data_IF_698329659432
#
_entry.id   IF_698329659432
#
_cell.length_a   1.000
_cell.length_b   1.000
_cell.length_c   1.000
_cell.angle_alpha   90.00
_cell.angle_beta   90.00
_cell.angle_gamma   90.00
#
_symmetry.space_group_name_H-M   'P 1'
#
loop_
_entity.id
_entity.type
_entity.pdbx_description
1 polymer ?
#
# COMPACT_ATOMS: atom_id res chain seq x y z
N UNK A 1 -35.53 6.06 30.73
CA UNK A 1 -35.27 4.98 30.07
C UNK A 1 -35.52 5.13 28.60
N UNK A 2 -33.78 5.18 28.15
CA UNK A 2 -33.25 5.46 26.86
C UNK A 2 -34.21 4.53 25.82
N UNK A 3 -34.87 4.78 25.07
CA UNK A 3 -35.30 3.80 23.90
C UNK A 3 -34.29 3.33 23.08
N UNK A 4 -33.60 2.65 23.07
CA UNK A 4 -32.15 2.26 21.77
C UNK A 4 -33.74 2.25 20.57
N UNK A 5 -33.14 3.12 19.57
CA UNK A 5 -33.27 2.78 18.11
C UNK A 5 -33.13 1.91 17.36
N UNK A 6 -33.88 0.75 17.11
CA UNK A 6 -33.40 -0.05 16.31
C UNK A 6 -32.38 0.39 15.49
N UNK A 7 -31.27 -0.93 15.32
CA UNK A 7 -30.32 -0.72 14.55
C UNK A 7 -31.23 -0.62 13.18
N UNK A 8 -30.84 0.35 12.09
CA UNK A 8 -31.76 0.06 11.00
C UNK A 8 -31.40 -1.17 9.88
N UNK A 9 -32.35 -1.87 9.94
CA UNK A 9 -32.04 -2.97 9.04
C UNK A 9 -31.83 -2.49 7.54
N UNK A 10 -30.07 -3.26 7.58
CA UNK A 10 -29.59 -3.07 5.95
C UNK A 10 -30.96 -3.21 5.23
N UNK A 11 -30.87 -2.18 4.03
CA UNK A 11 -31.42 -2.65 2.78
C UNK A 11 -31.24 -4.40 2.35
N UNK A 12 -31.86 -4.76 1.25
CA UNK A 12 -31.71 -6.27 1.08
C UNK A 12 -30.65 -5.80 -0.24
N UNK A 13 -29.21 -6.45 -0.29
CA UNK A 13 -28.36 -6.65 -1.84
C UNK A 13 -29.38 -6.48 -3.54
N UNK A 14 -30.02 -7.32 -2.90
CA UNK A 14 -31.24 -7.90 -4.58
C UNK A 14 -31.96 -6.01 -4.48
N UNK A 15 -32.64 -5.66 -3.71
CA UNK A 15 -32.89 -4.26 -3.88
C UNK A 15 -31.99 -2.87 -4.23
N UNK A 16 -30.75 -3.00 -3.53
CA UNK A 16 -29.38 -2.19 -3.86
C UNK A 16 -29.10 -2.53 -5.68
N UNK A 17 -29.11 -3.96 -5.88
CA UNK A 17 -28.92 -3.95 -7.37
C UNK A 17 -29.49 -3.43 -8.39
N UNK A 18 -30.97 -3.71 -8.23
CA UNK A 18 -31.77 -3.17 -8.80
C UNK A 18 -31.84 -1.66 -8.88
N UNK A 19 -31.68 -0.97 -7.87
CA UNK A 19 -31.83 0.29 -7.93
C UNK A 19 -30.68 0.86 -8.71
N UNK A 20 -28.97 0.64 -8.48
CA UNK A 20 -28.19 0.92 -9.02
C UNK A 20 -27.90 0.53 -10.91
N UNK A 21 -28.74 -0.24 -11.25
CA UNK A 21 -28.89 -1.52 -12.55
C UNK A 21 -30.25 0.30 -13.44
N UNK A 22 -31.14 0.23 -12.27
CA UNK A 22 -32.38 1.00 -12.53
C UNK A 22 -31.54 2.58 -12.96
N UNK A 23 -30.65 3.09 -12.34
CA UNK A 23 -30.06 4.23 -12.17
C UNK A 23 -29.28 4.39 -13.84
N UNK A 24 -28.19 3.32 -13.76
CA UNK A 24 -27.41 3.17 -14.96
C UNK A 24 -28.41 3.41 -16.36
N UNK A 25 -29.47 2.92 -16.40
CA UNK A 25 -30.57 2.13 -17.68
C UNK A 25 -31.55 3.24 -18.15
N UNK A 26 -31.36 4.09 -16.83
CA UNK A 26 -32.30 4.91 -16.49
C UNK A 26 -34.27 4.49 -17.38
N UNK A 27 -33.88 3.00 -17.39
CA UNK A 27 -35.02 2.29 -17.46
C UNK A 27 -35.71 1.29 -16.80
N UNK A 28 -36.87 0.72 -16.04
CA UNK A 28 -36.96 -0.22 -15.08
C UNK A 28 -36.95 -1.52 -15.84
N UNK A 29 -37.36 -1.51 -17.19
CA UNK A 29 -37.73 -2.52 -18.02
C UNK A 29 -36.60 -3.47 -18.38
N UNK A 30 -35.25 -2.58 -18.89
CA UNK A 30 -33.88 -2.67 -19.17
C UNK A 30 -33.14 -3.03 -17.82
N UNK A 31 -33.15 -2.81 -16.74
CA UNK A 31 -32.90 -2.93 -15.72
C UNK A 31 -33.41 -4.46 -15.25
N UNK A 32 -34.54 -4.72 -15.15
CA UNK A 32 -35.12 -6.07 -15.16
C UNK A 32 -34.60 -6.90 -16.26
N UNK A 33 -34.42 -7.23 -17.53
CA UNK A 33 -33.64 -7.95 -18.38
C UNK A 33 -32.11 -7.96 -17.91
N UNK A 34 -31.64 -7.13 -18.03
CA UNK A 34 -30.15 -7.34 -17.35
C UNK A 34 -29.89 -8.48 -15.92
N UNK A 35 -31.18 -8.02 -15.05
CA UNK A 35 -31.06 -8.72 -14.00
C UNK A 35 -31.67 -10.19 -14.24
N UNK A 36 -31.86 -10.50 -15.15
CA UNK A 36 -32.96 -11.43 -15.03
C UNK A 36 -34.07 -11.56 -14.33
N UNK A 37 -34.82 -10.97 -14.03
CA UNK A 37 -36.29 -10.72 -13.46
C UNK A 37 -37.74 -10.30 -13.89
N UNK A 38 -38.49 -10.06 -13.42
CA UNK A 38 -39.59 -9.51 -14.27
C UNK A 38 -39.45 -7.98 -14.25
N UNK A 39 -40.07 -7.17 -15.10
CA UNK A 39 -40.30 -5.41 -14.43
C UNK A 39 -41.16 -5.05 -13.39
N UNK A 40 -42.14 -5.84 -13.15
CA UNK A 40 -42.70 -5.99 -11.62
C UNK A 40 -42.16 -6.10 -10.61
N UNK A 41 -41.24 -6.81 -10.71
CA UNK A 41 -40.40 -7.02 -9.74
C UNK A 41 -39.17 -6.34 -9.22
N UNK A 42 -38.92 -5.26 -10.28
CA UNK A 42 -37.56 -4.40 -10.28
C UNK A 42 -38.23 -3.28 -9.56
N UNK A 43 -39.63 -2.88 -9.92
CA UNK A 43 -40.58 -2.04 -9.91
C UNK A 43 -40.77 -2.64 -8.21
N UNK A 44 -41.28 -3.65 -7.46
CA UNK A 44 -41.32 -3.61 -6.01
C UNK A 44 -40.34 -3.98 -5.08
N UNK A 45 -39.00 -4.09 -5.77
CA UNK A 45 -37.59 -3.84 -4.92
C UNK A 45 -37.36 -2.41 -5.12
N UNK A 46 -37.45 -1.45 -6.10
CA UNK A 46 -37.44 -0.05 -5.70
C UNK A 46 -37.95 0.33 -5.02
N UNK A 47 -39.65 0.04 -4.85
CA UNK A 47 -40.33 0.66 -4.08
C UNK A 47 -40.51 0.15 -2.40
N UNK A 48 -39.55 -1.12 -2.25
CA UNK A 48 -39.62 -1.11 -0.80
C UNK A 48 -38.20 -0.92 -0.33
N UNK A 49 -37.07 -0.88 -1.46
CA UNK A 49 -36.18 0.24 -1.26
C UNK A 49 -36.15 1.74 -0.69
N UNK A 50 -37.26 2.30 -1.61
CA UNK A 50 -37.41 3.81 -0.97
C UNK A 50 -38.45 3.74 0.39
N UNK A 51 -39.01 2.86 0.45
CA UNK A 51 -40.14 2.65 1.89
C UNK A 51 -39.33 2.26 2.86
N UNK A 52 -37.85 1.34 2.62
CA UNK A 52 -37.21 0.94 4.06
C UNK A 52 -36.11 2.34 4.28
N UNK A 53 -36.40 3.35 3.26
CA UNK A 53 -34.87 4.32 3.50
C UNK A 53 -35.60 5.74 3.75
N UNK A 54 -36.50 5.71 3.63
CA UNK A 54 -37.53 6.84 3.95
C UNK A 54 -37.59 8.07 2.78
N UNK A 55 -37.00 7.41 1.48
CA UNK A 55 -36.56 8.53 0.70
C UNK A 55 -37.13 8.59 -1.18
N UNK A 56 -37.32 9.44 -1.48
CA UNK A 56 -37.72 8.49 -3.01
C UNK A 56 -36.60 8.70 -3.63
N UNK A 57 -35.72 8.18 -4.43
CA UNK A 57 -34.26 8.11 -4.93
C UNK A 57 -34.86 8.14 -6.28
N UNK A 58 -36.07 7.86 -7.29
CA UNK A 58 -36.18 8.27 -8.72
C UNK A 58 -37.06 9.00 -8.66
N UNK A 59 -37.33 9.91 -9.98
CA UNK A 59 -38.50 10.88 -10.20
C UNK A 59 -38.83 9.64 -11.79
N UNK A 60 -40.35 9.66 -11.46
CA UNK A 60 -40.77 9.07 -12.61
C UNK A 60 -41.05 9.83 -13.96
N UNK A 61 -40.71 10.27 -15.46
CA UNK A 61 -40.87 10.85 -16.19
C UNK A 61 -42.00 10.53 -17.74
N UNK A 62 -42.64 10.84 -18.41
CA UNK A 62 -42.67 10.55 -19.88
C UNK A 62 -41.50 9.61 -20.81
N UNK A 63 -40.29 10.11 -19.99
CA UNK A 63 -39.08 9.46 -21.17
C UNK A 63 -38.41 8.68 -20.23
N UNK A 64 -38.61 8.50 -19.19
CA UNK A 64 -38.42 6.95 -18.43
C UNK A 64 -38.15 7.45 -16.94
N UNK A 65 -37.03 7.05 -16.12
CA UNK A 65 -36.90 6.97 -14.42
C UNK A 65 -35.55 7.95 -14.60
N UNK A 66 -35.40 8.92 -13.65
CA UNK A 66 -34.30 9.39 -13.35
C UNK A 66 -33.96 9.36 -11.81
N UNK A 67 -32.88 10.08 -11.53
CA UNK A 67 -32.05 9.67 -9.79
C UNK A 67 -33.09 11.40 -9.29
N UNK A 68 -33.20 11.26 -8.27
CA UNK A 68 -33.56 12.52 -7.35
C UNK A 68 -32.06 12.99 -6.72
N UNK A 69 -32.32 13.80 -6.23
CA UNK A 69 -30.72 14.80 -5.86
C UNK A 69 -30.51 13.43 -4.20
N UNK A 70 -31.28 12.87 -3.55
CA UNK A 70 -31.28 11.80 -2.99
C UNK A 70 -30.36 10.41 -3.33
N UNK A 71 -31.14 10.16 -4.37
CA UNK A 71 -31.09 8.89 -5.62
C UNK A 71 -29.32 8.93 -6.00
N UNK A 72 -28.75 10.13 -6.53
CA UNK A 72 -27.87 10.43 -6.72
C UNK A 72 -26.68 10.49 -5.81
N UNK A 73 -26.62 10.98 -4.65
CA UNK A 73 -25.72 10.71 -3.28
C UNK A 73 -25.74 9.08 -2.61
N UNK A 74 -27.05 8.62 -2.63
CA UNK A 74 -27.03 7.58 -1.79
C UNK A 74 -26.39 6.36 -3.01
N UNK A 75 -26.29 6.90 -4.98
CA UNK A 75 -26.11 5.51 -5.49
C UNK A 75 -24.32 6.02 -4.96
N UNK A 76 -23.83 7.23 -5.16
CA UNK A 76 -22.38 7.93 -5.21
C UNK A 76 -21.48 6.43 -3.76
N UNK A 77 -22.14 6.87 -2.47
CA UNK A 77 -21.73 5.79 -1.63
C UNK A 77 -21.88 4.55 -2.03
N UNK A 78 -22.90 4.10 -2.50
CA UNK A 78 -22.93 2.52 -2.04
C UNK A 78 -22.49 1.80 -3.53
N UNK A 79 -22.33 2.24 -4.70
CA UNK A 79 -21.79 1.65 -5.82
C UNK A 79 -20.10 1.28 -5.38
N UNK A 80 -19.32 1.65 -4.82
CA UNK A 80 -17.74 0.80 -4.48
C UNK A 80 -18.17 0.15 -3.64
N UNK A 81 -19.40 -0.32 -2.51
CA UNK A 81 -19.71 -1.17 -2.05
C UNK A 81 -19.73 -2.36 -2.51
N UNK A 82 -21.28 -2.41 -3.40
CA UNK A 82 -21.50 -3.24 -4.65
C UNK A 82 -20.73 -4.08 -5.07
N UNK A 83 -19.80 -2.96 -5.52
CA UNK A 83 -18.69 -3.20 -6.60
C UNK A 83 -17.99 -4.11 -5.81
N UNK A 84 -17.15 -3.80 -4.70
CA UNK A 84 -16.15 -4.45 -3.21
C UNK A 84 -16.59 -5.75 -3.45
N UNK A 85 -18.15 -6.06 -2.67
CA UNK A 85 -18.90 -7.28 -2.64
C UNK A 85 -19.23 -8.63 -3.80
N UNK A 86 -19.12 -7.92 -5.17
CA UNK A 86 -19.11 -8.21 -6.67
C UNK A 86 -17.78 -8.88 -6.38
N UNK A 87 -16.90 -8.37 -6.45
CA UNK A 87 -15.41 -8.65 -6.58
C UNK A 87 -14.97 -9.86 -5.92
N UNK A 88 -15.31 -9.67 -3.97
CA UNK A 88 -14.90 -10.59 -3.43
C UNK A 88 -15.72 -11.93 -3.44
N UNK A 89 -17.30 -11.47 -4.03
CA UNK A 89 -17.94 -12.61 -4.65
C UNK A 89 -16.91 -13.51 -6.12
N UNK A 90 -16.51 -12.79 -6.96
CA UNK A 90 -15.97 -13.18 -8.04
C UNK A 90 -14.47 -14.29 -7.84
N UNK A 91 -13.71 -13.55 -6.78
CA UNK A 91 -12.56 -14.16 -6.18
C UNK A 91 -12.76 -15.14 -6.03
N UNK A 92 -14.12 -15.59 -4.96
CA UNK A 92 -14.04 -17.18 -4.37
C UNK A 92 -14.42 -18.06 -5.51
N UNK A 93 -14.97 -17.43 -6.67
CA UNK A 93 -15.44 -18.51 -8.22
C UNK A 93 -14.07 -18.77 -8.62
N UNK A 94 -13.21 -17.62 -8.71
CA UNK A 94 -12.28 -18.29 -10.01
C UNK A 94 -10.87 -18.84 -9.51
N UNK A 95 -10.71 -20.13 -10.04
CA UNK A 95 -9.64 -20.84 -9.28
C UNK A 95 -8.03 -20.33 -9.53
N UNK A 96 -8.23 -19.85 -10.62
CA UNK A 96 -6.68 -18.77 -10.86
C UNK A 96 -6.27 -17.53 -10.11
N UNK A 97 -7.58 -16.71 -9.34
CA UNK A 97 -7.81 -15.86 -8.49
C UNK A 97 -7.16 -16.56 -6.88
N UNK A 98 -7.28 -17.48 -6.71
CA UNK A 98 -6.58 -18.40 -5.66
C UNK A 98 -5.52 -18.69 -5.79
N UNK A 99 -4.54 -19.02 -6.71
CA UNK A 99 -3.32 -19.46 -7.09
C UNK A 99 -2.37 -17.54 -6.82
N UNK A 100 -3.13 -16.89 -7.05
CA UNK A 100 -2.51 -15.51 -7.20
C UNK A 100 -2.10 -14.75 -6.17
N UNK A 101 -0.93 -14.59 -5.98
CA UNK A 101 -0.75 -13.51 -4.95
C UNK A 101 -0.55 -12.51 -5.25
N UNK A 102 -0.97 -11.31 -4.50
CA UNK A 102 -0.84 -9.46 -4.91
C UNK A 102 -0.55 -9.13 -3.72
N UNK A 103 0.99 -8.57 -3.92
CA UNK A 103 1.97 -8.11 -3.32
C UNK A 103 2.28 -6.67 -3.48
N UNK A 104 1.77 -5.72 -2.63
CA UNK A 104 2.23 -4.09 -2.52
C UNK A 104 3.05 -3.91 -1.55
N UNK A 105 4.02 -2.99 -2.36
CA UNK A 105 4.68 -2.72 -1.00
C UNK A 105 5.74 -0.87 -1.70
N UNK A 106 6.08 -0.72 -0.32
CA UNK A 106 6.82 0.91 -0.54
C UNK A 106 7.96 1.16 -1.98
N UNK A 107 7.88 1.71 -3.14
CA UNK A 107 8.62 1.54 -4.19
C UNK A 107 9.82 1.08 -3.83
N UNK A 108 10.63 2.04 -2.87
CA UNK A 108 12.39 1.94 -3.03
C UNK A 108 12.47 0.01 -2.19
N UNK A 109 12.04 -0.17 -1.33
CA UNK A 109 11.69 -1.46 -0.86
C UNK A 109 11.30 -2.85 -2.36
N UNK A 110 10.09 -2.16 -2.80
CA UNK A 110 10.07 -3.24 -4.14
C UNK A 110 11.00 -3.05 -5.23
N UNK A 111 12.18 -2.04 -5.45
CA UNK A 111 12.93 -2.22 -6.65
C UNK A 111 14.09 -2.90 -5.84
N UNK A 112 14.75 -2.39 -4.87
CA UNK A 112 15.94 -2.60 -4.18
C UNK A 112 15.87 -3.77 -3.43
N UNK A 113 15.00 -4.11 -2.79
CA UNK A 113 15.24 -5.91 -2.00
C UNK A 113 14.02 -6.59 -2.51
N UNK A 114 12.67 -6.44 -2.59
CA UNK A 114 12.12 -7.51 -3.11
C UNK A 114 12.10 -7.66 -4.81
N UNK A 115 12.27 -7.25 -5.44
CA UNK A 115 12.51 -7.72 -6.93
C UNK A 115 13.78 -8.73 -7.21
N UNK A 116 14.94 -8.21 -6.38
CA UNK A 116 16.05 -9.02 -6.74
C UNK A 116 15.92 -10.58 -6.33
N UNK A 117 14.66 -10.58 -5.18
CA UNK A 117 15.02 -11.88 -4.30
C UNK A 117 13.38 -12.72 -4.80
N UNK A 118 12.56 -12.12 -5.73
CA UNK A 118 11.32 -12.93 -5.44
C UNK A 118 10.95 -14.01 -6.51
N UNK A 119 12.48 -14.13 -7.46
CA UNK A 119 12.53 -15.21 -8.37
C UNK A 119 12.50 -16.55 -7.41
N UNK A 120 13.82 -16.30 -5.91
CA UNK A 120 13.48 -17.30 -5.35
C UNK A 120 12.34 -18.01 -4.78
N UNK A 121 10.95 -17.33 -4.42
CA UNK A 121 9.83 -17.26 -3.76
C UNK A 121 9.22 -17.75 -5.06
N UNK A 122 9.07 -17.84 -5.98
CA UNK A 122 8.46 -18.70 -7.52
C UNK A 122 9.35 -19.91 -8.38
N UNK A 123 10.43 -20.16 -7.79
CA UNK A 123 11.10 -21.58 -7.71
C UNK A 123 10.70 -22.25 -6.63
N UNK A 124 10.43 -22.04 -5.75
CA UNK A 124 10.14 -22.60 -4.45
C UNK A 124 8.45 -22.93 -4.45
N UNK A 125 7.59 -21.91 -5.19
CA UNK A 125 6.38 -22.19 -5.40
C UNK A 125 5.70 -21.69 -6.61
N UNK A 126 5.87 -22.56 -7.60
CA UNK A 126 5.91 -21.98 -9.12
C UNK A 126 4.22 -22.33 -9.71
N UNK A 127 3.20 -22.76 -8.62
CA UNK A 127 2.43 -22.99 -8.54
C UNK A 127 1.08 -21.21 -8.62
N UNK A 128 2.15 -20.86 -7.41
CA UNK A 128 1.45 -18.82 -6.77
C UNK A 128 1.97 -18.32 -8.38
N UNK A 129 1.08 -17.28 -8.56
CA UNK A 129 1.36 -16.14 -9.66
C UNK A 129 1.56 -14.79 -8.72
N UNK A 130 2.44 -14.59 -8.76
CA UNK A 130 2.96 -13.46 -7.77
C UNK A 130 2.60 -11.69 -9.31
N UNK A 131 1.97 -11.19 -8.45
CA UNK A 131 1.73 -9.59 -8.51
C UNK A 131 2.53 -8.72 -7.75
N UNK A 132 3.27 -7.72 -8.35
CA UNK A 132 3.78 -6.74 -7.45
C UNK A 132 3.19 -5.39 -7.71
N UNK A 133 2.74 -4.23 -7.12
CA UNK A 133 2.75 -3.22 -7.30
C UNK A 133 3.13 -2.41 -6.01
N UNK A 134 3.52 -0.93 -6.63
CA UNK A 134 4.33 -0.62 -5.40
C UNK A 134 3.62 1.20 -5.72
N UNK A 135 2.91 2.30 -4.06
CA UNK A 135 3.28 3.13 -4.12
C UNK A 135 3.22 3.43 -2.92
N UNK A 136 3.25 5.21 -2.92
CA UNK A 136 3.19 5.24 -1.09
C UNK A 136 1.49 5.81 -1.19
N UNK A 137 0.50 5.66 -1.62
CA UNK A 137 -0.84 5.65 -1.64
C UNK A 137 -1.40 5.39 -0.94
N UNK A 138 -2.72 5.26 0.11
CA UNK A 138 -3.55 5.32 0.66
C UNK A 138 -4.16 3.89 0.42
N UNK A 139 -3.56 2.33 0.33
CA UNK A 139 -4.30 1.72 -0.36
C UNK A 139 -5.45 0.81 0.22
N UNK A 140 -6.82 0.48 0.08
CA UNK A 140 -7.21 -0.58 0.38
C UNK A 140 -7.26 -1.72 0.28
N UNK A 141 -7.18 -2.94 0.93
CA UNK A 141 -6.70 -3.76 0.86
C UNK A 141 -8.27 -4.93 -0.27
N UNK A 142 -9.10 -4.58 0.44
CA UNK A 142 -10.59 -4.97 -0.50
C UNK A 142 -10.71 -4.26 -1.68
N UNK A 143 -10.75 -2.82 -1.73
CA UNK A 143 -10.93 -2.21 -3.32
C UNK A 143 -9.66 -2.62 -4.07
N UNK A 144 -8.61 -2.44 -3.84
CA UNK A 144 -7.25 -2.54 -4.07
C UNK A 144 -7.01 -4.00 -4.89
N UNK A 145 -7.59 -5.07 -4.38
CA UNK A 145 -7.38 -6.54 -4.61
C UNK A 145 -5.72 -6.75 -3.63
N UNK A 146 -5.06 -6.39 -2.61
CA UNK A 146 -4.18 -6.55 -2.18
C UNK A 146 -3.93 -7.97 -1.35
N UNK A 147 -3.58 -8.71 -1.16
CA UNK A 147 -3.33 -9.83 -0.45
C UNK A 147 -2.14 -9.51 0.99
N UNK A 148 -0.93 -9.16 0.96
CA UNK A 148 -0.45 -8.47 1.33
C UNK A 148 0.54 -7.02 1.22
N UNK A 149 0.59 -6.00 2.23
CA UNK A 149 1.27 -4.98 2.11
C UNK A 149 2.81 -5.05 2.52
N UNK A 150 3.79 -4.46 2.12
CA UNK A 150 4.85 -4.32 2.88
C UNK A 150 5.19 -2.75 2.91
N UNK A 151 4.48 -2.11 4.46
CA UNK A 151 4.07 -0.85 4.27
C UNK A 151 5.37 0.00 5.05
N UNK A 152 6.01 0.87 4.26
CA UNK A 152 7.25 1.98 5.42
C UNK A 152 6.34 3.18 6.09
N UNK A 153 6.90 3.02 7.75
CA UNK A 153 6.26 3.94 8.36
C UNK A 153 6.03 3.79 9.48
N UNK A 154 5.41 4.14 10.36
CA UNK A 154 5.03 3.62 11.99
C UNK A 154 3.76 3.01 11.61
N UNK A 155 3.94 1.79 12.60
CA UNK A 155 2.58 0.51 12.40
C UNK A 155 1.31 1.32 13.13
N UNK A 156 0.87 2.35 12.22
CA UNK A 156 -0.75 2.35 12.73
C UNK A 156 -1.85 1.69 12.16
N UNK A 157 -1.63 1.06 11.64
CA UNK A 157 -2.60 -0.12 10.76
C UNK A 157 -4.18 -0.82 11.69
N UNK A 158 -4.37 -0.39 13.00
CA UNK A 158 -4.80 -1.02 14.26
C UNK A 158 -6.06 -2.06 13.62
N UNK A 159 -6.54 -1.90 12.47
CA UNK A 159 -7.40 -3.09 11.63
C UNK A 159 -6.87 -4.37 10.85
N UNK A 160 -5.80 -4.32 10.93
CA UNK A 160 -4.73 -4.92 10.11
C UNK A 160 -3.85 -5.57 11.12
N UNK A 161 -3.33 -7.28 10.43
CA UNK A 161 -2.59 -8.18 11.03
C UNK A 161 -0.69 -6.81 10.71
N UNK A 162 0.23 -7.50 11.58
CA UNK A 162 1.39 -6.16 11.41
C UNK A 162 2.62 -7.12 12.02
N UNK A 163 3.13 -7.39 11.02
CA UNK A 163 4.80 -7.44 11.47
C UNK A 163 5.72 -6.77 10.73
N UNK A 164 6.23 -6.59 11.59
CA UNK A 164 7.84 -5.54 11.54
C UNK A 164 8.84 -6.76 11.40
N UNK A 165 9.04 -6.26 9.90
CA UNK A 165 10.62 -7.10 8.75
C UNK A 165 11.28 -7.63 9.61
N UNK A 166 12.04 -6.25 9.88
CA UNK A 166 13.28 -6.13 11.25
C UNK A 166 14.08 -5.03 11.19
N UNK A 167 14.37 -4.43 12.48
CA UNK A 167 15.02 -3.71 13.14
C UNK A 167 16.14 -3.52 12.38
N UNK A 168 16.15 -2.69 11.52
CA UNK A 168 17.36 -1.59 10.37
C UNK A 168 18.24 -1.14 10.55
N UNK A 169 19.42 -0.61 10.00
CA UNK A 169 19.96 -0.07 10.39
C UNK A 169 20.22 1.13 9.49
N UNK A 170 20.22 2.54 9.87
CA UNK A 170 20.46 3.85 8.72
C UNK A 170 21.92 4.00 8.76
N UNK A 171 22.69 4.14 8.06
CA UNK A 171 23.97 4.49 7.91
C UNK A 171 24.47 5.19 7.11
N UNK A 172 25.79 5.96 7.14
CA UNK A 172 26.60 7.09 5.96
C UNK A 172 26.75 6.25 5.47
N UNK A 173 26.56 6.42 3.81
CA UNK A 173 27.06 5.59 2.92
C UNK A 173 27.74 6.41 2.21
N UNK A 174 28.44 5.96 0.91
CA UNK A 174 28.94 6.73 0.27
C UNK A 174 29.73 5.74 -0.87
N UNK A 175 30.10 5.67 -2.34
CA UNK A 175 30.79 4.98 -3.12
C UNK A 175 32.46 5.42 -2.60
N UNK A 176 33.27 4.09 -3.03
CA UNK A 176 34.67 4.05 -3.17
C UNK A 176 35.47 5.43 -3.45
N UNK A 177 34.86 5.55 -4.87
CA UNK A 177 35.47 6.85 -6.07
C UNK A 177 34.85 7.79 -5.25
N UNK A 178 33.90 8.18 -4.67
CA UNK A 178 33.89 9.35 -3.77
C UNK A 178 34.65 9.92 -2.63
N UNK A 179 35.05 8.71 -1.66
CA UNK A 179 35.67 8.52 -0.98
C UNK A 179 37.22 8.95 -1.15
N UNK A 180 37.55 8.27 -2.40
CA UNK A 180 38.82 8.23 -2.84
C UNK A 180 39.39 9.83 -3.23
N UNK A 181 38.32 11.15 -3.26
CA UNK A 181 38.44 11.96 -4.29
C UNK A 181 38.36 12.81 -3.24
N UNK A 182 37.82 12.62 -2.26
CA UNK A 182 37.04 13.51 -0.90
C UNK A 182 37.43 12.52 0.33
N UNK A 183 38.24 12.26 0.70
CA UNK A 183 38.67 11.57 1.75
C UNK A 183 38.01 12.16 3.13
N UNK A 184 37.26 11.17 4.28
CA UNK A 184 36.53 11.68 5.08
C UNK A 184 37.08 10.64 6.68
N UNK A 185 37.34 11.27 7.21
CA UNK A 185 37.79 10.77 8.59
C UNK A 185 37.26 10.48 9.85
N UNK A 186 36.49 11.59 10.16
CA UNK A 186 35.77 11.86 11.62
C UNK A 186 34.93 12.32 10.95
N UNK A 187 33.37 12.76 11.75
CA UNK A 187 32.17 12.87 11.31
C UNK A 187 32.35 14.36 11.78
N UNK A 188 33.18 15.38 12.05
CA UNK A 188 33.17 16.93 12.41
C UNK A 188 32.86 17.09 10.86
N UNK A 189 33.97 16.48 10.05
CA UNK A 189 34.16 16.43 8.64
C UNK A 189 32.73 16.66 7.56
N UNK A 190 32.11 16.10 7.92
CA UNK A 190 30.71 15.85 7.43
C UNK A 190 29.87 17.74 6.42
N UNK A 191 30.38 17.95 7.78
CA UNK A 191 30.17 19.89 6.79
C UNK A 191 30.32 20.13 5.69
N UNK A 192 31.80 19.75 5.03
CA UNK A 192 32.86 20.10 4.00
C UNK A 192 32.37 19.03 3.17
N UNK A 193 31.55 17.96 3.26
CA UNK A 193 31.27 16.99 1.98
C UNK A 193 29.56 17.59 1.57
N UNK A 194 29.61 16.78 0.26
CA UNK A 194 28.15 16.89 -0.05
C UNK A 194 27.30 15.78 0.22
N UNK A 195 26.32 16.61 0.69
CA UNK A 195 25.17 15.92 1.72
C UNK A 195 24.01 15.90 0.81
N UNK A 196 23.50 14.65 0.44
CA UNK A 196 22.36 14.19 -0.30
C UNK A 196 20.89 13.63 0.79
N UNK A 197 19.83 14.69 1.04
CA UNK A 197 18.83 14.52 1.52
C UNK A 197 17.79 13.15 1.00
N UNK A 198 17.41 12.40 1.96
CA UNK A 198 16.39 11.50 1.67
C UNK A 198 15.30 11.73 2.44
N UNK A 199 14.12 12.18 1.52
CA UNK A 199 13.25 12.40 2.24
C UNK A 199 12.42 11.28 3.49
N UNK A 200 12.34 10.29 2.55
CA UNK A 200 11.22 8.89 2.49
C UNK A 200 11.87 8.29 3.73
N UNK A 201 12.97 7.99 4.43
CA UNK A 201 13.30 7.76 5.38
C UNK A 201 13.01 8.08 6.85
N UNK A 202 12.30 7.73 7.60
CA UNK A 202 11.86 8.14 9.09
C UNK A 202 12.84 8.44 10.44
N UNK A 203 14.03 8.48 10.09
CA UNK A 203 15.13 8.90 10.52
C UNK A 203 16.06 9.70 9.67
N UNK A 204 16.49 11.15 9.85
CA UNK A 204 17.17 11.80 8.42
C UNK A 204 18.56 12.66 9.21
N UNK A 205 19.26 13.14 8.02
CA UNK A 205 20.62 13.68 8.97
C UNK A 205 20.16 14.52 9.98
N UNK A 206 19.11 15.72 10.05
CA UNK A 206 18.63 16.22 11.51
C UNK A 206 19.16 15.48 12.97
N UNK A 207 18.35 14.48 12.48
CA UNK A 207 18.13 13.09 13.54
C UNK A 207 19.58 12.48 13.79
N UNK A 208 20.00 12.50 12.88
CA UNK A 208 21.90 11.96 13.19
C UNK A 208 22.92 12.21 13.88
N UNK A 209 22.69 13.75 12.86
CA UNK A 209 23.65 14.93 13.83
C UNK A 209 23.48 14.95 15.02
N UNK A 210 21.65 15.39 15.83
CA UNK A 210 21.57 15.38 17.19
C UNK A 210 22.28 14.23 17.71
N UNK A 211 22.30 12.82 16.83
CA UNK A 211 22.32 11.87 18.21
C UNK A 211 23.94 11.50 18.21
N UNK A 212 24.72 11.91 17.24
CA UNK A 212 26.27 11.79 17.29
C UNK A 212 26.54 13.19 17.77
N UNK A 213 25.71 14.04 18.62
CA UNK A 213 26.16 15.09 19.31
C UNK A 213 26.88 15.84 18.28
N UNK A 214 26.77 16.19 17.21
CA UNK A 214 27.39 17.19 16.03
C UNK A 214 26.36 18.58 15.53
N UNK A 215 27.27 19.33 15.59
CA UNK A 215 26.43 20.59 15.10
C UNK A 215 25.78 20.36 13.60
N UNK A 216 24.67 20.50 13.47
CA UNK A 216 23.39 20.57 12.03
C UNK A 216 24.65 21.28 10.69
N UNK A 217 24.40 20.39 9.69
CA UNK A 217 24.78 21.65 8.71
C UNK A 217 24.39 22.75 8.44
N UNK A 218 25.40 23.08 7.73
CA UNK A 218 24.96 24.58 7.82
C UNK A 218 25.32 24.86 6.30
N UNK A 219 25.41 23.95 5.26
CA UNK A 219 25.47 23.84 3.73
C UNK A 219 23.85 23.49 3.18
N UNK A 220 23.35 24.30 2.29
CA UNK A 220 22.05 23.24 1.71
C UNK A 220 22.53 22.42 1.23
N UNK A 221 21.31 20.80 1.17
CA UNK A 221 21.69 19.89 0.58
C UNK A 221 21.83 19.66 -1.12
N UNK A 222 23.13 18.95 -1.39
CA UNK A 222 23.24 19.35 -3.29
C UNK A 222 22.44 18.46 -3.65
N UNK A 223 21.29 18.09 -3.07
CA UNK A 223 20.35 16.84 -3.53
C UNK A 223 19.46 16.68 -2.70
N UNK A 224 17.67 16.79 -2.95
CA UNK A 224 16.87 16.23 -2.68
C UNK A 224 15.69 15.01 -2.99
N UNK A 225 15.66 14.01 -2.54
CA UNK A 225 14.89 12.91 -3.22
C UNK A 225 14.40 12.90 -2.25
N UNK A 226 12.48 12.26 -2.62
CA UNK A 226 11.37 11.47 -2.02
C UNK A 226 11.56 10.06 -2.41
N UNK A 227 12.61 9.53 -2.71
CA UNK A 227 12.84 7.48 -2.57
C UNK A 227 14.51 7.77 -2.43
N UNK A 228 14.39 6.40 -1.47
CA UNK A 228 15.61 6.04 -1.10
C UNK A 228 16.47 5.34 -2.19
N UNK A 229 15.51 5.11 -3.64
CA UNK A 229 16.45 4.46 -4.39
C UNK A 229 17.13 5.52 -5.30
N UNK A 230 16.51 6.09 -5.28
CA UNK A 230 17.20 7.30 -5.74
C UNK A 230 18.30 8.44 -5.47
N UNK A 231 18.10 8.31 -3.84
CA UNK A 231 19.55 8.74 -3.03
C UNK A 231 20.42 7.82 -3.23
N UNK A 232 20.06 6.32 -3.16
CA UNK A 232 21.51 5.13 -3.05
C UNK A 232 22.14 5.69 -4.56
N UNK A 233 21.38 5.52 -5.89
CA UNK A 233 21.78 5.94 -7.30
C UNK A 233 22.75 6.47 -7.22
N UNK A 234 22.56 8.10 -6.53
CA UNK A 234 22.94 9.15 -6.42
C UNK A 234 24.84 8.97 -5.80
N UNK A 235 24.83 8.18 -4.65
CA UNK A 235 25.55 8.00 -3.96
C UNK A 235 26.12 6.59 -4.73
N UNK A 236 25.85 6.24 -5.11
CA UNK A 236 26.58 5.17 -6.09
C UNK A 236 27.88 5.73 -7.22
N UNK A 237 26.88 7.12 -7.51
CA UNK A 237 27.39 7.62 -9.22
C UNK A 237 28.37 8.86 -8.34
N UNK A 238 28.60 9.10 -6.96
CA UNK A 238 29.60 9.55 -6.40
C UNK A 238 29.43 11.00 -6.38
N UNK A 239 28.05 11.18 -6.15
CA UNK A 239 27.46 12.68 -6.36
C UNK A 239 27.86 13.08 -4.62
N UNK A 240 27.75 11.97 -3.61
CA UNK A 240 28.28 12.80 -2.39
C UNK A 240 27.75 11.34 -1.01
N UNK A 241 27.22 12.03 -0.05
CA UNK A 241 27.26 11.11 1.32
C UNK A 241 25.99 11.07 1.14
N UNK A 242 25.12 10.19 1.21
CA UNK A 242 23.46 9.38 1.87
C UNK A 242 23.27 9.32 3.57
N UNK A 243 22.47 8.73 4.01
CA UNK A 243 22.20 8.34 5.20
C UNK A 243 20.82 7.60 4.87
N UNK A 244 20.89 6.61 4.83
CA UNK A 244 19.86 5.48 4.31
C UNK A 244 20.03 4.43 5.12
N UNK A 245 18.92 3.18 4.69
CA UNK A 245 18.87 2.08 5.67
C UNK A 245 19.42 0.79 4.61
N UNK A 246 20.63 0.25 5.65
CA UNK A 246 21.63 -0.26 4.99
C UNK A 246 20.56 -1.99 4.46
N UNK A 247 19.37 -2.17 5.09
CA UNK A 247 18.35 -3.31 3.76
C UNK A 247 18.11 -3.26 2.97
N UNK A 248 17.83 -1.77 2.44
CA UNK A 248 17.51 -1.11 1.05
C UNK A 248 19.37 -0.96 0.22
N UNK A 249 20.16 -0.68 0.83
CA UNK A 249 20.96 -0.80 0.00
C UNK A 249 22.04 -1.75 0.79
N UNK A 250 21.32 -3.23 0.55
CA UNK A 250 22.32 -4.36 0.73
C UNK A 250 22.84 -5.25 -0.01
N UNK A 251 22.29 -4.82 -1.68
CA UNK A 251 22.78 -5.64 -2.74
C UNK A 251 23.97 -4.58 -3.24
N UNK A 252 24.16 -3.17 -2.69
CA UNK A 252 25.44 -2.29 -3.14
C UNK A 252 26.14 -2.55 -1.99
N UNK A 253 26.05 -2.57 -0.64
CA UNK A 253 27.09 -2.80 0.31
C UNK A 253 27.95 -4.24 0.05
N UNK A 254 27.07 -5.60 -0.96
CA UNK A 254 27.62 -7.01 -0.75
C UNK A 254 28.94 -6.89 -1.81
N UNK A 255 28.29 -6.01 -2.97
CA UNK A 255 29.13 -5.50 -4.16
C UNK A 255 30.01 -4.34 -4.27
N UNK A 256 30.46 -3.99 -3.04
CA UNK A 256 31.24 -2.84 -2.63
C UNK A 256 30.72 -1.55 -3.56
N UNK A 257 30.00 -1.54 -4.39
CA UNK A 257 29.06 -0.18 -4.91
C UNK A 257 29.29 0.92 -3.97
N UNK A 258 28.05 0.77 -2.59
CA UNK A 258 28.65 2.10 -1.64
C UNK A 258 29.27 1.08 -0.82
N UNK A 259 29.65 1.92 0.22
CA UNK A 259 30.44 1.04 1.61
C UNK A 259 29.92 2.42 3.21
N UNK A 260 29.76 1.62 4.06
CA UNK A 260 29.42 2.39 5.13
C UNK A 260 30.94 3.52 5.53
N UNK A 261 30.44 4.63 5.89
CA UNK A 261 31.85 5.32 6.01
C UNK A 261 32.00 5.51 7.07
N UNK A 262 30.92 5.29 8.03
CA UNK A 262 31.44 4.91 9.73
C UNK A 262 31.32 3.73 10.04
N UNK A 263 32.34 3.37 11.17
CA UNK A 263 31.70 1.96 11.90
C UNK A 263 30.27 1.62 12.56
N UNK A 264 29.40 0.56 13.00
CA UNK A 264 28.06 0.05 13.18
C UNK A 264 28.23 0.77 14.92
N UNK A 265 28.73 1.69 15.29
CA UNK A 265 28.41 2.15 16.20
C UNK A 265 28.06 4.05 16.44
N UNK A 266 27.93 4.07 15.06
CA UNK A 266 27.61 5.24 14.51
C UNK A 266 25.88 5.14 13.73
N UNK A 267 25.72 4.10 13.65
CA UNK A 267 24.36 3.09 12.39
C UNK A 267 23.04 3.96 13.75
N UNK A 268 21.61 4.24 13.29
CA UNK A 268 20.90 4.12 14.09
C UNK A 268 19.60 3.22 13.65
N UNK A 269 19.43 2.56 14.82
CA UNK A 269 18.47 1.43 14.54
C UNK A 269 17.07 2.33 14.01
N UNK A 270 16.51 1.34 13.33
CA UNK A 270 14.76 2.17 12.72
C UNK A 270 14.18 0.60 12.75
N UNK A 271 12.77 0.61 13.61
CA UNK A 271 11.62 0.04 12.61
C UNK A 271 10.99 0.01 11.28
N UNK A 272 11.12 0.56 10.00
CA UNK A 272 10.49 1.04 9.13
C UNK A 272 9.48 0.02 8.37
N UNK A 273 9.91 -0.57 8.36
CA UNK A 273 9.12 -1.54 7.09
C UNK A 273 8.39 -3.08 8.04
N UNK A 274 6.68 -2.53 7.72
CA UNK A 274 6.11 -3.94 8.06
C UNK A 274 5.41 -4.65 7.03
N UNK A 275 5.52 -5.72 6.88
CA UNK A 275 4.27 -6.74 6.87
C UNK A 275 3.01 -6.16 7.69
N UNK A 276 1.76 -6.06 6.51
CA UNK A 276 0.47 -5.37 6.59
C UNK A 276 -0.39 -6.56 5.73
N UNK A 277 -1.24 -7.18 6.26
CA UNK A 277 -2.36 -7.93 5.72
C UNK A 277 -3.78 -8.11 6.31
N UNK A 278 -4.75 -8.23 6.11
CA UNK A 278 -6.09 -8.40 6.72
C UNK A 278 -6.06 -9.93 7.33
N UNK A 279 -6.77 -9.61 8.75
CA UNK A 279 -6.92 -10.48 9.76
C UNK A 279 -7.92 -11.93 8.88
N UNK A 280 -6.76 -13.10 9.43
CA UNK A 280 -6.92 -14.07 8.80
C UNK A 280 -6.80 -14.77 7.11
N UNK A 281 -5.63 -13.78 6.51
CA UNK A 281 -5.06 -14.15 5.10
C UNK A 281 -4.19 -15.10 5.52
N UNK A 282 -3.27 -14.98 6.80
CA UNK A 282 -2.16 -15.76 6.79
C UNK A 282 -2.83 -17.48 7.31
N UNK A 283 -3.88 -17.61 7.20
CA UNK A 283 -4.72 -18.98 6.42
C UNK A 283 -4.56 -19.52 4.92
N UNK A 284 -4.43 -18.67 4.89
CA UNK A 284 -4.34 -18.64 2.86
C UNK A 284 -2.82 -19.28 2.99
N UNK A 285 -3.16 -20.45 1.72
CA UNK A 285 -1.34 -20.79 1.30
C UNK A 285 -0.43 -19.95 1.08
N UNK A 286 -1.04 -19.28 0.09
CA UNK A 286 -0.43 -18.25 -0.62
C UNK A 286 0.10 -17.07 0.14
N UNK A 287 -0.35 -16.91 1.15
CA UNK A 287 0.22 -15.70 2.02
C UNK A 287 0.87 -16.22 3.00
N UNK A 288 0.53 -17.30 3.58
CA UNK A 288 1.19 -18.13 4.39
C UNK A 288 2.82 -18.51 4.02
N UNK A 289 2.99 -18.97 2.62
CA UNK A 289 4.21 -19.40 1.97
C UNK A 289 4.81 -18.31 1.86
N UNK A 290 4.60 -17.14 1.59
CA UNK A 290 4.94 -15.76 1.44
C UNK A 290 5.93 -15.17 2.90
N UNK A 291 4.87 -15.16 3.78
CA UNK A 291 5.39 -14.53 4.80
C UNK A 291 6.45 -15.47 5.17
N UNK A 292 6.34 -16.50 5.25
CA UNK A 292 7.54 -17.40 5.74
C UNK A 292 8.68 -17.25 4.53
N UNK A 293 8.74 -17.30 3.47
CA UNK A 293 9.64 -17.17 2.51
C UNK A 293 10.42 -15.63 2.98
N UNK A 294 9.80 -14.67 3.10
CA UNK A 294 10.33 -13.10 3.65
C UNK A 294 10.81 -13.11 4.55
N UNK A 295 10.35 -14.27 5.84
CA UNK A 295 11.55 -13.95 7.35
C UNK A 295 12.57 -14.88 6.91
N UNK A 296 12.93 -16.00 6.20
CA UNK A 296 13.71 -16.44 6.13
C UNK A 296 14.75 -15.65 4.90
N UNK A 297 14.37 -14.28 4.05
CA UNK A 297 15.35 -14.12 3.47
C UNK A 297 16.11 -13.02 4.36
N UNK A 298 15.69 -12.76 5.09
CA UNK A 298 15.68 -11.67 6.59
C UNK A 298 16.73 -12.19 7.95
N UNK A 299 17.17 -13.35 7.86
CA UNK A 299 17.32 -14.01 8.68
C UNK A 299 19.50 -14.25 7.69
#
# INVERSE_FOLDING_TARGET
>A
MFMEKPVSQLPSLKSLRVFEEVAQTGNVARAAEKLNITPSAASHQLAKLEKELGSILFHRSAKGVALTLAGERYLEEIRPLILGLTQATARLRDEKDRSALRIHCAPSFGLLWLLPRIHKFREAHPEIQVTLSCSYENLSFSRDNIDIAVRHGFPEWKAFEIKTIRYEKMSVLASPGYLENYPLREPAELNNHALILSESPLIQWPQWFATQQLPQPTREWLFRFDRSYMSLEAAMLGHGLIFESELLAADYLRSGKLVKVFDDAMSLPVSAHHLVYPRGYAQFPRVSYFLQWIQAQLE
#
